data_IF_885215058459
#
_entry.id   IF_885215058459
#
_cell.length_a   1.000
_cell.length_b   1.000
_cell.length_c   1.000
_cell.angle_alpha   90.00
_cell.angle_beta   90.00
_cell.angle_gamma   90.00
#
_symmetry.space_group_name_H-M   'P 1'
#
loop_
_entity.id
_entity.type
_entity.pdbx_description
1 polymer ?
#
# COMPACT_ATOMS: atom_id res chain seq x y z
N UNK A 1 14.89 2.08 -51.59
CA UNK A 1 14.68 1.30 -51.08
C UNK A 1 15.77 1.25 -49.29
N UNK A 2 15.80 1.91 -47.96
CA UNK A 2 16.56 1.35 -47.06
C UNK A 2 16.24 0.76 -46.59
N UNK A 3 16.97 -0.56 -46.30
CA UNK A 3 16.84 -1.46 -45.53
C UNK A 3 17.18 -1.43 -44.09
N UNK A 4 15.48 -1.34 -42.92
CA UNK A 4 16.70 -1.28 -41.79
C UNK A 4 17.12 -2.71 -41.48
N UNK A 5 17.75 -2.26 -41.21
CA UNK A 5 18.57 -3.99 -39.84
C UNK A 5 17.96 -3.81 -38.73
N UNK A 6 16.78 -4.37 -38.35
CA UNK A 6 16.69 -4.75 -37.05
C UNK A 6 17.74 -5.11 -36.49
N UNK A 7 18.81 -4.85 -35.32
CA UNK A 7 19.66 -5.39 -34.57
C UNK A 7 18.63 -6.57 -33.80
N UNK A 8 18.80 -7.49 -34.59
CA UNK A 8 18.27 -8.87 -33.74
C UNK A 8 19.01 -9.68 -32.65
N UNK A 9 19.95 -8.68 -32.49
CA UNK A 9 21.23 -9.30 -31.33
C UNK A 9 21.25 -8.38 -30.35
N UNK A 10 20.34 -7.97 -30.00
CA UNK A 10 20.62 -6.46 -28.72
C UNK A 10 19.71 -7.08 -27.79
N UNK A 11 21.01 -7.35 -26.42
CA UNK A 11 20.21 -7.97 -25.19
C UNK A 11 19.19 -7.59 -24.77
N UNK A 12 18.17 -8.21 -24.45
CA UNK A 12 16.87 -7.95 -24.20
C UNK A 12 17.16 -8.51 -22.19
N UNK A 13 17.03 -7.56 -21.50
CA UNK A 13 16.86 -7.61 -20.30
C UNK A 13 15.50 -8.11 -19.88
N UNK A 14 15.51 -8.86 -18.92
CA UNK A 14 14.03 -9.15 -18.04
C UNK A 14 14.45 -9.32 -16.68
N UNK A 15 13.85 -8.57 -16.01
CA UNK A 15 13.67 -8.80 -14.84
C UNK A 15 13.10 -9.59 -13.90
N UNK A 16 14.40 -11.02 -13.47
CA UNK A 16 13.59 -11.77 -13.11
C UNK A 16 13.99 -11.66 -11.62
N UNK A 17 12.56 -12.23 -10.90
CA UNK A 17 12.18 -11.93 -9.63
C UNK A 17 11.87 -12.92 -8.95
N UNK A 18 13.18 -13.76 -8.20
CA UNK A 18 12.95 -14.70 -7.06
C UNK A 18 12.12 -14.43 -6.02
N UNK A 19 11.25 -15.23 -6.02
CA UNK A 19 10.39 -14.90 -4.01
C UNK A 19 10.90 -16.15 -3.94
N UNK A 20 11.07 -16.19 -1.83
CA UNK A 20 11.03 -17.48 -1.44
C UNK A 20 9.82 -17.45 -0.95
N UNK A 21 9.23 -19.68 -1.81
CA UNK A 21 8.06 -19.77 -1.45
C UNK A 21 7.71 -19.71 0.38
N UNK A 22 6.82 -19.19 0.96
CA UNK A 22 6.69 -19.47 2.26
C UNK A 22 5.69 -21.27 2.40
N UNK A 23 6.22 -21.61 2.67
CA UNK A 23 5.30 -22.31 3.20
C UNK A 23 4.37 -22.73 4.00
N UNK A 24 3.50 -23.36 3.76
CA UNK A 24 1.81 -23.45 3.64
C UNK A 24 1.67 -23.34 5.31
N UNK A 25 2.39 -23.88 5.76
CA UNK A 25 2.34 -23.52 7.78
C UNK A 25 2.42 -21.98 8.08
N UNK A 26 3.02 -21.39 7.26
CA UNK A 26 3.37 -19.99 7.79
C UNK A 26 2.63 -18.89 6.63
N UNK A 27 1.12 -19.35 6.21
CA UNK A 27 0.14 -18.75 5.41
C UNK A 27 -0.21 -17.52 6.54
N UNK A 28 -0.99 -17.82 7.79
CA UNK A 28 -1.01 -16.64 9.08
C UNK A 28 -0.37 -15.82 9.00
N UNK A 29 1.08 -15.28 9.04
CA UNK A 29 2.06 -14.49 8.73
C UNK A 29 1.73 -14.14 7.58
N UNK A 30 1.21 -14.34 6.13
CA UNK A 30 1.63 -13.44 5.02
C UNK A 30 0.28 -13.11 4.97
N UNK A 31 -0.75 -13.29 5.89
CA UNK A 31 -2.15 -12.50 5.43
C UNK A 31 -2.06 -11.24 6.81
N UNK A 32 -1.77 -11.66 8.30
CA UNK A 32 -1.25 -11.04 9.04
C UNK A 32 -0.21 -9.43 8.61
N UNK A 33 0.45 -9.74 7.39
CA UNK A 33 1.59 -8.99 7.30
C UNK A 33 0.91 -8.19 6.04
N UNK A 34 -0.22 -8.91 5.35
CA UNK A 34 -0.96 -7.33 4.63
C UNK A 34 -1.71 -6.88 5.18
N UNK A 35 -2.08 -7.10 6.51
CA UNK A 35 -3.47 -6.36 7.02
C UNK A 35 -2.29 -5.45 8.27
N UNK A 36 -2.14 -3.82 8.33
CA UNK A 36 -1.70 -3.09 8.66
C UNK A 36 -2.12 -3.32 10.14
N UNK A 37 -3.37 -4.12 10.78
CA UNK A 37 -3.88 -3.95 12.01
C UNK A 37 -2.49 -4.41 13.03
N UNK A 38 -1.73 -5.01 12.66
CA UNK A 38 -0.05 -5.34 13.37
C UNK A 38 0.68 -4.08 13.33
N UNK A 39 0.23 -2.95 13.22
CA UNK A 39 0.84 -1.61 13.36
C UNK A 39 0.68 -1.16 14.91
N UNK A 40 -0.54 -1.30 15.10
CA UNK A 40 -1.02 -0.77 16.68
C UNK A 40 -1.12 -1.80 17.38
N UNK A 41 -1.06 -3.32 17.33
CA UNK A 41 -0.59 -4.71 17.94
C UNK A 41 0.71 -4.95 18.42
N UNK A 42 0.65 -4.77 19.68
CA UNK A 42 2.35 -5.08 20.63
C UNK A 42 2.54 -6.29 19.93
N UNK A 43 1.49 -7.21 20.27
CA UNK A 43 1.88 -8.59 20.10
C UNK A 43 1.86 -9.57 19.10
N UNK A 44 1.53 -8.76 17.35
CA UNK A 44 1.89 -8.75 16.38
C UNK A 44 3.62 -8.66 16.52
N UNK A 45 3.65 -7.15 16.20
CA UNK A 45 4.56 -6.22 16.22
C UNK A 45 6.05 -7.45 17.08
N UNK A 46 5.40 -7.35 18.20
CA UNK A 46 6.66 -8.44 18.68
C UNK A 46 6.85 -10.10 18.28
N UNK A 47 5.99 -10.57 17.39
CA UNK A 47 5.75 -12.04 16.68
C UNK A 47 6.70 -11.65 15.58
N UNK A 48 6.47 -10.54 14.81
CA UNK A 48 7.30 -10.42 13.65
C UNK A 48 8.56 -9.78 13.89
N UNK A 49 8.92 -9.45 15.01
CA UNK A 49 10.31 -9.12 15.52
C UNK A 49 11.00 -10.11 15.69
N UNK A 50 10.43 -11.62 16.37
CA UNK A 50 11.41 -12.71 17.02
C UNK A 50 11.24 -13.71 16.37
N UNK A 51 10.75 -13.57 14.65
CA UNK A 51 10.82 -14.25 13.57
C UNK A 51 11.92 -14.28 13.36
N UNK A 52 13.11 -13.40 13.06
CA UNK A 52 14.27 -12.46 12.26
C UNK A 52 14.39 -11.39 12.98
N UNK A 53 15.32 -10.99 14.20
CA UNK A 53 15.45 -9.94 14.61
C UNK A 53 16.14 -9.05 13.48
N UNK A 54 17.39 -9.37 12.82
CA UNK A 54 17.95 -8.86 12.02
C UNK A 54 17.68 -8.57 11.30
N UNK A 55 16.97 -9.41 10.04
CA UNK A 55 16.03 -8.85 9.09
C UNK A 55 14.81 -8.29 9.63
N UNK A 56 14.07 -7.75 10.42
CA UNK A 56 13.63 -7.34 10.92
C UNK A 56 13.75 -5.58 11.03
N UNK A 57 14.79 -5.49 11.68
CA UNK A 57 16.02 -4.40 11.38
C UNK A 57 16.16 -3.83 10.21
N UNK A 58 17.01 -4.63 8.93
CA UNK A 58 17.26 -4.34 8.24
C UNK A 58 16.11 -4.10 6.95
N UNK A 59 14.79 -4.77 7.30
CA UNK A 59 13.39 -4.20 6.37
C UNK A 59 13.47 -3.39 6.83
N UNK A 60 13.52 -2.63 7.55
CA UNK A 60 12.95 -0.97 8.59
C UNK A 60 10.92 -1.66 8.80
N UNK A 61 11.40 -2.50 9.31
CA UNK A 61 10.39 -3.64 10.43
C UNK A 61 9.24 -3.30 9.37
N UNK A 62 9.52 -4.16 8.18
CA UNK A 62 8.51 -4.22 6.79
C UNK A 62 8.19 -5.78 6.95
N UNK A 63 7.14 -6.35 7.30
CA UNK A 63 6.81 -8.06 7.59
C UNK A 63 6.70 -8.54 6.30
N UNK A 64 5.95 -7.41 5.25
CA UNK A 64 6.55 -7.83 3.97
C UNK A 64 7.42 -8.30 3.33
N UNK A 65 8.52 -7.54 3.27
CA UNK A 65 9.45 -7.62 2.73
C UNK A 65 10.61 -8.33 3.54
N UNK A 66 10.06 -8.72 4.62
CA UNK A 66 10.85 -9.29 5.84
C UNK A 66 10.73 -11.25 5.38
N UNK A 67 9.23 -11.42 5.48
CA UNK A 67 8.81 -12.62 4.49
C UNK A 67 8.76 -12.99 3.39
N UNK A 68 9.88 -12.09 2.28
CA UNK A 68 10.30 -12.26 0.88
C UNK A 68 11.49 -12.59 1.04
N UNK A 69 12.29 -12.08 1.85
CA UNK A 69 14.06 -12.10 2.00
C UNK A 69 14.08 -13.36 3.17
N UNK A 70 13.30 -13.65 3.91
CA UNK A 70 13.60 -15.06 5.18
C UNK A 70 14.11 -16.17 4.42
N UNK A 71 15.27 -16.48 4.81
CA UNK A 71 15.72 -17.91 4.40
C UNK A 71 14.82 -19.04 4.02
N UNK A 72 14.80 -20.08 3.49
CA UNK A 72 14.00 -21.23 3.71
C UNK A 72 14.08 -21.71 4.65
N UNK A 73 15.68 -22.15 5.34
CA UNK A 73 16.32 -22.67 6.37
C UNK A 73 15.60 -21.87 7.46
N UNK A 74 15.05 -21.08 7.70
CA UNK A 74 14.52 -20.23 9.15
C UNK A 74 13.34 -20.85 8.32
N UNK A 75 12.55 -20.73 8.20
CA UNK A 75 11.43 -21.05 7.78
C UNK A 75 11.04 -22.06 7.74
N UNK A 76 11.91 -23.13 7.86
CA UNK A 76 12.04 -24.60 8.16
C UNK A 76 12.32 -25.08 9.51
N UNK A 77 12.71 -24.15 10.36
CA UNK A 77 13.03 -23.68 12.21
C UNK A 77 12.05 -23.67 12.48
N UNK A 78 11.27 -22.24 12.07
CA UNK A 78 10.37 -21.89 12.58
C UNK A 78 9.08 -22.64 12.46
N UNK A 79 8.90 -23.75 11.87
CA UNK A 79 7.71 -24.64 11.65
C UNK A 79 7.98 -25.70 12.47
N UNK A 80 9.96 -25.86 12.46
CA UNK A 80 9.76 -27.43 13.81
C UNK A 80 9.51 -26.95 15.14
N UNK A 81 9.47 -25.50 15.55
CA UNK A 81 9.43 -24.56 17.23
C UNK A 81 8.00 -24.48 17.57
N UNK A 82 7.73 -25.71 17.69
CA UNK A 82 6.22 -25.64 18.84
C UNK A 82 5.76 -24.53 19.05
N UNK A 83 6.41 -23.92 19.91
CA UNK A 83 6.69 -22.39 20.41
C UNK A 83 6.08 -21.82 19.53
N UNK A 84 6.59 -21.52 19.27
CA UNK A 84 6.57 -19.90 17.95
C UNK A 84 5.69 -20.28 16.75
N UNK A 85 5.36 -21.89 16.57
CA UNK A 85 4.05 -21.54 15.81
C UNK A 85 3.23 -21.68 16.37
N UNK A 86 2.65 -22.27 17.94
CA UNK A 86 2.41 -21.46 18.71
C UNK A 86 1.45 -20.57 18.99
N UNK A 87 2.23 -19.48 18.96
CA UNK A 87 2.86 -18.19 19.63
C UNK A 87 2.09 -17.80 18.08
N UNK A 88 2.31 -17.97 16.82
CA UNK A 88 1.84 -17.50 15.59
C UNK A 88 0.15 -17.68 15.11
N UNK A 89 -0.53 -18.86 16.14
CA UNK A 89 -1.23 -19.58 15.85
C UNK A 89 -2.38 -18.41 16.92
N UNK A 90 -2.05 -18.04 17.92
CA UNK A 90 -2.70 -17.31 18.82
C UNK A 90 -2.38 -16.07 18.70
N UNK A 91 -1.76 -15.63 17.79
CA UNK A 91 -1.93 -13.87 17.46
C UNK A 91 -2.50 -13.88 15.71
N UNK A 92 -2.88 -15.05 15.43
CA UNK A 92 -3.50 -15.26 14.09
C UNK A 92 -5.12 -15.29 15.31
N UNK A 93 -5.74 -15.46 15.90
CA UNK A 93 -6.63 -16.16 16.60
C UNK A 93 -7.51 -14.99 16.88
N UNK A 94 -6.46 -13.89 18.00
CA UNK A 94 -6.73 -12.38 17.46
C UNK A 94 -7.19 -11.78 16.96
N UNK A 95 -6.17 -11.80 15.46
CA UNK A 95 -6.44 -11.33 14.37
C UNK A 95 -7.49 -11.36 14.05
N UNK A 96 -8.32 -13.01 13.93
CA UNK A 96 -9.55 -13.49 13.44
C UNK A 96 -10.18 -12.68 14.28
N UNK A 97 -10.39 -12.95 15.33
CA UNK A 97 -11.44 -12.52 16.70
C UNK A 97 -11.67 -10.93 16.44
N UNK A 98 -10.57 -10.35 15.90
CA UNK A 98 -10.79 -8.56 15.78
C UNK A 98 -11.36 -8.25 14.02
N UNK A 99 -11.22 -9.11 13.21
CA UNK A 99 -11.50 -8.99 11.84
C UNK A 99 -13.11 -9.62 11.89
N UNK A 100 -13.54 -10.65 12.29
CA UNK A 100 -14.79 -11.27 12.45
C UNK A 100 -15.92 -10.35 13.58
N UNK A 101 -15.59 -9.45 13.56
CA UNK A 101 -16.72 -8.90 14.13
C UNK A 101 -17.56 -8.24 13.47
N UNK A 102 -18.79 -8.70 13.30
CA UNK A 102 -20.19 -7.96 13.12
C UNK A 102 -20.10 -6.59 12.88
N UNK A 103 -20.54 -6.34 11.08
CA UNK A 103 -20.30 -4.96 11.16
C UNK A 103 -22.04 -4.47 11.58
N UNK A 104 -21.27 -2.84 11.98
CA UNK A 104 -22.33 -2.28 12.59
C UNK A 104 -23.24 -1.73 11.52
N UNK A 105 -24.49 -1.90 11.65
CA UNK A 105 -25.71 -1.61 10.47
C UNK A 105 -26.39 -0.25 11.35
N UNK A 106 -25.96 0.39 12.76
CA UNK A 106 -26.98 1.26 13.02
C UNK A 106 -26.35 2.57 12.91
N UNK A 107 -25.08 2.61 12.42
CA UNK A 107 -23.98 3.89 11.84
C UNK A 107 -24.65 3.95 10.37
N UNK A 108 -24.40 5.41 10.00
CA UNK A 108 -24.04 5.30 7.97
C UNK A 108 -22.72 4.72 7.51
N UNK A 109 -22.70 4.75 5.99
CA UNK A 109 -21.46 4.30 5.59
C UNK A 109 -20.74 5.70 5.61
N UNK A 110 -19.53 5.84 5.88
CA UNK A 110 -18.51 7.06 5.62
C UNK A 110 -17.72 6.92 4.57
N UNK A 111 -16.98 7.69 4.14
CA UNK A 111 -16.20 8.17 2.83
C UNK A 111 -15.23 9.04 3.17
N UNK A 112 -13.80 9.04 3.79
CA UNK A 112 -13.09 9.39 4.22
C UNK A 112 -12.28 9.76 2.84
N UNK A 113 -11.66 11.06 3.07
CA UNK A 113 -11.02 11.79 1.48
C UNK A 113 -9.78 12.26 2.11
N UNK A 114 -8.65 11.57 1.92
CA UNK A 114 -7.47 12.43 3.01
C UNK A 114 -6.54 12.49 1.00
N UNK A 115 -5.71 13.78 0.75
CA UNK A 115 -4.22 13.72 0.26
C UNK A 115 -3.43 12.54 1.00
N UNK A 116 -3.07 12.32 2.06
CA UNK A 116 -2.20 11.74 3.01
C UNK A 116 -2.72 10.93 4.42
N UNK A 117 -2.14 9.86 4.59
CA UNK A 117 -2.51 9.09 5.53
C UNK A 117 -1.29 8.43 6.02
N UNK A 118 -0.65 8.88 7.56
CA UNK A 118 0.19 8.49 8.53
C UNK A 118 -0.22 7.37 9.25
N UNK A 119 -0.07 6.00 8.94
CA UNK A 119 -0.53 5.01 9.00
C UNK A 119 1.17 4.22 9.67
N UNK A 120 2.39 3.82 8.96
CA UNK A 120 3.10 3.42 9.06
C UNK A 120 4.32 3.87 8.71
N UNK A 121 5.59 3.68 8.70
CA UNK A 121 6.73 4.02 8.43
C UNK A 121 6.77 3.47 7.04
N UNK A 122 6.10 2.36 6.78
CA UNK A 122 7.21 1.75 5.53
C UNK A 122 6.09 1.94 4.26
N UNK A 123 4.76 2.57 4.43
CA UNK A 123 4.11 3.01 3.52
C UNK A 123 4.00 4.57 3.18
N UNK A 124 5.20 5.01 2.69
CA UNK A 124 5.41 6.56 2.62
C UNK A 124 4.25 7.66 1.69
N UNK A 125 3.14 7.54 2.51
CA UNK A 125 1.82 8.28 1.23
C UNK A 125 1.76 9.76 2.77
N UNK A 126 2.60 10.10 3.25
CA UNK A 126 2.11 11.40 4.56
C UNK A 126 3.32 12.25 4.40
N UNK A 127 3.49 13.53 5.24
CA UNK A 127 4.31 14.15 5.90
C UNK A 127 4.03 14.97 6.73
N UNK A 128 2.96 15.04 7.03
CA UNK A 128 2.82 16.08 8.81
C UNK A 128 1.80 15.59 9.37
N UNK A 129 1.04 16.60 10.36
CA UNK A 129 0.35 16.15 11.16
C UNK A 129 -1.22 16.33 10.33
N UNK A 130 -1.68 16.69 9.61
CA UNK A 130 -2.98 16.34 8.77
C UNK A 130 -2.66 14.95 8.39
N UNK A 131 -1.67 14.04 8.24
CA UNK A 131 -1.72 12.85 7.53
C UNK A 131 -2.20 11.65 8.87
N UNK A 132 -1.19 12.16 9.85
CA UNK A 132 -1.04 11.57 11.15
C UNK A 132 -2.25 11.22 11.76
N UNK A 133 -3.05 12.57 12.02
CA UNK A 133 -5.00 13.08 12.23
C UNK A 133 -5.25 11.68 11.12
N UNK A 134 -5.61 11.50 9.94
CA UNK A 134 -6.09 10.78 8.98
C UNK A 134 -5.75 9.47 9.30
N UNK A 135 -4.65 8.97 9.42
CA UNK A 135 -3.68 7.85 9.95
C UNK A 135 -4.46 6.88 11.11
N UNK A 136 -4.68 7.83 12.32
CA UNK A 136 -4.75 7.37 13.50
C UNK A 136 -6.30 7.34 13.06
N UNK A 137 -7.41 8.24 12.63
CA UNK A 137 -8.75 7.98 12.99
C UNK A 137 -8.94 6.79 11.73
N UNK A 138 -8.59 6.38 10.87
CA UNK A 138 -8.81 5.07 10.46
C UNK A 138 -8.14 4.18 11.44
N UNK A 139 -7.75 3.63 11.86
CA UNK A 139 -6.90 2.94 13.27
C UNK A 139 -8.29 2.90 14.04
N UNK A 140 -8.48 3.80 14.20
CA UNK A 140 -9.95 4.22 15.58
C UNK A 140 -11.15 3.83 14.87
N UNK A 141 -11.40 4.30 14.04
CA UNK A 141 -12.78 3.86 12.93
C UNK A 141 -12.65 2.55 12.64
N UNK A 142 -11.16 1.72 12.64
CA UNK A 142 -11.59 0.02 12.31
C UNK A 142 -11.30 -0.71 14.12
N UNK A 143 -10.79 -0.03 15.33
CA UNK A 143 -11.18 -0.47 16.38
C UNK A 143 -12.96 -0.29 16.91
N UNK A 144 -13.29 0.97 16.60
CA UNK A 144 -14.78 1.33 16.91
C UNK A 144 -15.75 0.80 15.87
N UNK A 145 -15.22 -0.25 14.58
CA UNK A 145 -15.63 -0.97 13.92
C UNK A 145 -17.25 -0.05 13.00
N UNK A 146 -16.28 1.08 12.59
CA UNK A 146 -17.27 1.91 12.07
C UNK A 146 -17.03 1.37 10.55
N UNK A 147 -18.36 1.23 10.06
CA UNK A 147 -18.59 1.30 8.17
C UNK A 147 -18.24 2.43 7.54
N UNK A 148 -16.44 2.72 7.54
CA UNK A 148 -15.60 3.52 6.91
C UNK A 148 -15.26 2.87 5.39
N UNK A 149 -14.96 3.75 4.40
CA UNK A 149 -14.23 3.95 3.85
C UNK A 149 -13.36 4.82 2.91
N UNK A 150 -11.97 4.62 3.47
CA UNK A 150 -11.14 5.56 2.92
C UNK A 150 -10.67 5.78 1.22
N UNK A 151 -10.34 6.98 0.70
CA UNK A 151 -9.30 7.43 -0.68
C UNK A 151 -8.66 8.45 -0.40
N UNK A 152 -7.14 7.73 -1.29
CA UNK A 152 -6.21 8.54 -1.25
C UNK A 152 -5.41 8.76 -2.08
N UNK A 153 -4.10 8.86 -2.37
CA UNK A 153 -3.38 8.06 -3.51
C UNK A 153 -1.76 7.42 -2.88
N UNK A 154 -1.79 6.44 -3.98
CA UNK A 154 -0.49 5.62 -3.86
C UNK A 154 0.93 6.81 -4.82
N UNK A 155 1.75 7.17 -3.89
CA UNK A 155 2.40 8.60 -4.64
C UNK A 155 3.42 7.46 -4.96
N UNK A 156 4.27 7.52 -6.13
CA UNK A 156 5.54 7.48 -6.44
C UNK A 156 6.72 7.35 -5.68
N UNK A 157 7.23 8.60 -5.55
CA UNK A 157 8.40 8.74 -4.90
C UNK A 157 7.80 9.02 -3.25
N UNK A 158 6.57 9.29 -2.47
CA UNK A 158 5.95 9.87 -1.49
C UNK A 158 6.57 11.22 -0.74
N UNK A 159 6.84 11.13 0.28
CA UNK A 159 7.51 12.39 1.24
C UNK A 159 9.54 12.05 0.91
N UNK A 160 10.25 13.15 0.90
CA UNK A 160 11.83 13.06 0.84
C UNK A 160 12.01 12.95 2.13
N UNK A 161 13.22 11.84 1.95
CA UNK A 161 14.24 11.82 3.14
C UNK A 161 15.36 12.52 2.98
N UNK A 162 15.79 13.07 4.48
CA UNK A 162 16.71 13.93 4.14
C UNK A 162 18.33 13.68 4.24
N UNK A 163 19.10 13.89 3.86
CA UNK A 163 20.76 13.62 4.17
C UNK A 163 21.42 15.30 4.22
N UNK A 164 22.04 14.60 5.02
CA UNK A 164 23.52 16.09 4.89
C UNK A 164 24.54 16.07 4.13
N UNK A 165 24.91 16.94 3.44
CA UNK A 165 25.98 16.50 2.61
C UNK A 165 27.62 16.74 3.21
N UNK A 166 28.57 16.81 2.67
CA UNK A 166 29.75 16.83 3.63
C UNK A 166 30.07 18.28 4.30
N UNK A 167 29.31 19.28 3.16
CA UNK A 167 29.20 20.55 3.72
C UNK A 167 28.29 21.17 4.45
N UNK A 168 27.28 20.32 5.17
CA UNK A 168 26.52 20.24 5.83
C UNK A 168 25.10 21.02 4.64
N UNK A 169 25.05 21.26 3.76
CA UNK A 169 24.42 20.98 3.40
C UNK A 169 23.09 20.04 3.25
N UNK A 170 21.64 20.56 3.46
CA UNK A 170 20.39 19.67 2.50
C UNK A 170 20.71 18.95 1.57
N UNK A 171 19.96 17.94 1.64
CA UNK A 171 20.04 17.04 0.35
C UNK A 171 18.85 16.45 0.43
N UNK A 172 17.88 16.86 -0.01
CA UNK A 172 16.54 15.65 -0.49
C UNK A 172 16.31 14.42 -1.51
N UNK A 173 16.24 13.15 -0.48
CA UNK A 173 16.17 12.30 -1.28
C UNK A 173 14.42 11.61 -2.17
N UNK A 174 14.23 11.50 -3.04
CA UNK A 174 13.30 10.88 -3.29
C UNK A 174 13.65 9.70 -4.08
N UNK A 175 12.92 8.61 -3.48
CA UNK A 175 13.13 7.20 -3.62
C UNK A 175 11.77 6.54 -3.76
N UNK A 176 11.66 5.51 -4.87
CA UNK A 176 10.78 5.31 -5.70
C UNK A 176 10.40 4.19 -4.90
N UNK A 177 9.37 3.68 -4.28
CA UNK A 177 8.34 2.98 -3.65
C UNK A 177 8.48 1.65 -4.57
N UNK A 178 9.29 0.45 -4.00
CA UNK A 178 8.31 -0.55 -4.56
C UNK A 178 7.31 -1.09 -3.92
N UNK A 179 6.15 -1.17 -4.60
CA UNK A 179 4.63 -1.23 -4.56
C UNK A 179 4.51 -3.06 -3.97
N UNK A 180 5.73 -3.84 -4.58
CA UNK A 180 5.11 -5.48 -4.50
C UNK A 180 5.99 -5.57 -3.24
N UNK A 181 7.04 -4.43 -2.51
CA UNK A 181 7.39 -4.62 -0.98
C UNK A 181 6.57 -4.19 0.39
N UNK A 182 5.26 -3.48 0.25
CA UNK A 182 4.23 -3.20 0.77
C UNK A 182 2.57 -3.82 1.06
N UNK A 183 2.46 -3.60 2.18
CA UNK A 183 1.16 -4.27 2.02
C UNK A 183 -0.09 -3.41 1.57
N UNK A 184 -0.09 -3.91 0.14
CA UNK A 184 -0.81 -3.37 -0.98
C UNK A 184 -1.24 -4.01 -1.94
N UNK A 185 -2.67 -4.69 -1.95
CA UNK A 185 -3.40 -5.47 -3.44
C UNK A 185 -3.88 -4.30 -4.06
N UNK A 186 -3.13 -4.85 -5.64
CA UNK A 186 -3.88 -4.11 -6.64
C UNK A 186 -5.43 -4.54 -6.91
N UNK A 187 -6.47 -3.58 -6.93
CA UNK A 187 -7.54 -4.10 -7.21
C UNK A 187 -7.57 -4.66 -8.47
N UNK A 188 -8.27 -5.82 -8.91
CA UNK A 188 -8.58 -6.43 -9.99
C UNK A 188 -10.04 -6.45 -10.27
N UNK A 189 -10.11 -6.49 -11.63
CA UNK A 189 -11.85 -7.14 -12.10
C UNK A 189 -11.78 -8.77 -11.78
N UNK A 190 -12.94 -9.22 -12.30
CA UNK A 190 -13.39 -10.69 -11.92
C UNK A 190 -12.11 -11.90 -12.68
N UNK A 191 -12.01 -11.05 -13.77
CA UNK A 191 -10.76 -11.49 -14.89
C UNK A 191 -9.46 -11.83 -14.57
N UNK A 192 -9.07 -11.36 -13.26
CA UNK A 192 -7.87 -10.97 -12.70
C UNK A 192 -7.05 -9.87 -12.91
N UNK A 193 -7.19 -9.00 -14.18
CA UNK A 193 -6.80 -7.80 -15.00
C UNK A 193 -7.41 -6.77 -13.72
N UNK A 194 -5.68 -5.93 -13.88
CA UNK A 194 -5.74 -4.47 -13.31
C UNK A 194 -7.57 -3.48 -13.11
N UNK A 195 -8.05 -3.13 -12.32
CA UNK A 195 -8.95 -1.96 -12.29
C UNK A 195 -8.46 -0.72 -12.75
N UNK A 196 -9.09 -0.35 -13.75
CA UNK A 196 -8.44 0.80 -14.35
C UNK A 196 -9.53 2.16 -14.06
N UNK A 197 -9.22 3.07 -13.24
CA UNK A 197 -10.47 4.00 -13.42
C UNK A 197 -10.28 4.64 -14.46
N UNK A 198 -11.65 5.38 -14.92
CA UNK A 198 -11.06 6.70 -15.87
C UNK A 198 -11.82 7.94 -14.93
N UNK A 199 -10.83 8.74 -15.51
CA UNK A 199 -11.99 10.33 -15.05
C UNK A 199 -11.82 11.58 -15.79
N UNK A 200 -12.66 11.82 -16.06
CA UNK A 200 -13.00 12.46 -17.30
C UNK A 200 -11.96 14.19 -16.63
N UNK A 201 -11.15 14.65 -17.14
CA UNK A 201 -10.30 15.78 -17.24
C UNK A 201 -10.57 16.85 -18.29
N UNK A 202 -10.76 18.05 -18.11
CA UNK A 202 -11.00 19.11 -19.62
C UNK A 202 -10.18 18.73 -20.65
N UNK A 203 -10.79 18.34 -21.83
CA UNK A 203 -10.30 17.50 -23.10
C UNK A 203 -9.30 16.03 -22.76
N UNK A 204 -9.80 15.80 -22.31
CA UNK A 204 -8.97 14.30 -22.25
C UNK A 204 -9.38 13.05 -21.00
N UNK A 205 -9.26 12.01 -20.81
CA UNK A 205 -9.37 11.42 -20.09
C UNK A 205 -7.62 10.92 -18.91
N UNK A 206 -7.92 11.05 -17.54
CA UNK A 206 -7.40 10.17 -17.09
C UNK A 206 -7.19 8.90 -16.68
N UNK A 207 -6.10 8.36 -16.47
CA UNK A 207 -6.32 6.69 -15.89
C UNK A 207 -5.50 6.73 -14.73
N UNK A 208 -6.23 5.90 -13.64
CA UNK A 208 -5.71 5.77 -12.57
C UNK A 208 -5.75 3.73 -11.99
N UNK A 209 -4.53 3.28 -11.41
CA UNK A 209 -4.57 2.32 -11.17
C UNK A 209 -5.90 2.60 -9.38
N UNK A 210 -5.44 1.41 -9.34
CA UNK A 210 -6.55 1.01 -7.51
C UNK A 210 -5.73 0.03 -6.82
N UNK A 211 -4.97 0.83 -5.62
CA UNK A 211 -4.77 -0.20 -4.69
C UNK A 211 -5.28 -0.05 -3.52
N UNK A 212 -5.36 -1.37 -2.86
CA UNK A 212 -5.79 -1.49 -1.67
C UNK A 212 -5.22 -1.62 -0.51
N UNK A 213 -5.15 -0.96 0.46
CA UNK A 213 -4.69 -1.17 1.73
C UNK A 213 -5.37 -1.35 2.70
N UNK A 214 -5.59 -2.82 3.66
CA UNK A 214 -6.09 -2.81 4.67
C UNK A 214 -5.74 -2.49 5.94
N UNK A 215 -6.43 -1.42 6.52
CA UNK A 215 -6.29 -0.44 8.07
C UNK A 215 -7.33 -1.45 9.18
N UNK A 216 -6.81 -3.03 9.78
CA UNK A 216 -7.81 -3.32 10.18
C UNK A 216 -8.82 -3.68 9.19
N UNK A 217 -9.97 -3.36 9.96
CA UNK A 217 -11.52 -3.40 9.10
C UNK A 217 -11.78 -2.84 7.92
N UNK A 218 -10.80 -1.47 7.93
CA UNK A 218 -10.84 -0.63 6.99
C UNK A 218 -10.21 -0.44 5.92
N UNK A 219 -10.99 -0.54 4.78
CA UNK A 219 -10.75 -0.43 3.38
C UNK A 219 -10.19 0.89 2.84
N UNK A 220 -8.81 1.24 2.72
CA UNK A 220 -7.85 2.29 1.99
C UNK A 220 -7.71 2.58 0.80
N UNK A 221 -8.57 2.78 -0.18
CA UNK A 221 -8.20 2.88 -1.68
C UNK A 221 -7.49 3.52 -1.94
N UNK A 222 -6.49 3.70 -2.61
CA UNK A 222 -5.39 4.59 -3.50
C UNK A 222 -5.33 4.62 -4.58
N UNK A 223 -5.59 5.77 -5.02
CA UNK A 223 -5.52 6.40 -6.60
C UNK A 223 -4.03 6.29 -7.48
N UNK A 224 -3.33 5.83 -8.63
CA UNK A 224 -2.15 5.94 -9.17
C UNK A 224 -2.18 6.07 -10.38
N UNK A 225 -1.57 7.46 -10.85
CA UNK A 225 -2.18 7.76 -12.24
C UNK A 225 -0.58 7.09 -13.15
N UNK A 226 0.40 6.70 -12.46
CA UNK A 226 1.60 6.43 -13.32
C UNK A 226 1.23 4.95 -14.18
N UNK A 227 0.43 5.44 -15.24
CA UNK A 227 0.14 4.00 -16.46
C UNK A 227 0.58 4.84 -17.83
N UNK A 228 0.89 3.32 -18.32
CA UNK A 228 1.64 4.06 -19.79
C UNK A 228 0.20 4.81 -20.49
N UNK A 229 -1.25 4.63 -20.28
CA UNK A 229 -1.76 5.52 -21.05
C UNK A 229 -1.92 6.56 -20.91
N UNK A 230 -1.48 7.14 -19.35
CA UNK A 230 -1.27 8.53 -19.76
C UNK A 230 -0.77 9.26 -20.21
N UNK A 231 -0.51 10.31 -20.86
CA UNK A 231 0.48 11.36 -21.17
C UNK A 231 1.47 11.50 -19.99
N UNK A 232 2.74 11.80 -20.47
CA UNK A 232 4.00 12.34 -19.88
C UNK A 232 4.14 13.31 -18.70
N UNK A 233 2.53 14.10 -19.19
CA UNK A 233 2.36 15.36 -18.33
C UNK A 233 1.01 15.03 -17.27
N UNK A 234 0.61 13.73 -17.25
CA UNK A 234 -0.33 13.44 -16.41
C UNK A 234 -0.23 12.19 -15.50
N UNK A 235 0.80 11.32 -16.06
CA UNK A 235 1.84 10.51 -15.11
C UNK A 235 2.25 10.76 -13.95
N UNK A 236 2.89 12.30 -13.72
CA UNK A 236 3.23 12.63 -12.61
C UNK A 236 2.54 13.04 -11.63
N UNK A 237 0.76 13.36 -11.82
CA UNK A 237 -0.01 13.78 -10.66
C UNK A 237 0.00 12.97 -9.59
N UNK A 238 0.27 11.58 -9.18
CA UNK A 238 0.72 10.66 -8.25
C UNK A 238 2.31 10.71 -7.83
N UNK A 239 2.90 11.15 -8.66
CA UNK A 239 4.23 11.24 -8.60
C UNK A 239 4.79 11.80 -6.50
N UNK A 240 4.68 12.53 -6.33
CA UNK A 240 4.79 13.50 -5.21
C UNK A 240 3.38 13.91 -4.22
N UNK A 241 3.75 14.06 -3.10
CA UNK A 241 2.74 14.63 -2.08
C UNK A 241 2.91 16.32 -2.08
N UNK A 242 1.74 16.57 -2.12
CA UNK A 242 1.83 17.92 -2.42
C UNK A 242 3.44 18.57 -3.48
N UNK A 243 3.54 17.77 -4.67
CA UNK A 243 4.70 18.27 -5.52
C UNK A 243 4.13 18.78 -6.65
N UNK A 244 5.03 19.17 -7.29
CA UNK A 244 4.59 20.02 -8.76
C UNK A 244 3.96 21.74 -8.11
N UNK A 245 3.63 22.42 -9.06
CA UNK A 245 3.27 23.74 -9.20
C UNK A 245 1.45 23.92 -9.01
N UNK A 246 1.20 24.73 -8.69
CA UNK A 246 -0.65 25.12 -8.53
C UNK A 246 -1.23 24.12 -9.32
N UNK A 247 -1.05 23.69 -10.94
CA UNK A 247 -1.68 23.21 -11.34
C UNK A 247 -1.90 21.69 -11.69
N UNK A 248 -0.54 21.02 -10.90
CA UNK A 248 -0.58 20.17 -10.79
C UNK A 248 -1.47 19.16 -9.06
N UNK A 249 -1.12 20.11 -8.25
CA UNK A 249 -2.15 20.57 -7.33
C UNK A 249 -3.51 20.31 -7.06
N UNK A 250 -4.03 21.08 -8.53
CA UNK A 250 -5.52 21.02 -8.51
C UNK A 250 -5.78 20.04 -9.50
N UNK A 251 -4.83 19.36 -10.27
CA UNK A 251 -5.27 18.28 -10.48
C UNK A 251 -5.07 17.07 -9.59
N UNK A 252 -4.51 17.10 -8.89
CA UNK A 252 -4.51 15.80 -7.30
C UNK A 252 -5.76 15.89 -6.76
N UNK A 253 -6.20 17.05 -6.25
CA UNK A 253 -7.59 17.85 -5.83
C UNK A 253 -8.61 17.50 -6.41
N UNK A 254 -8.69 17.72 -7.98
CA UNK A 254 -9.75 16.81 -8.81
C UNK A 254 -9.74 15.42 -9.21
N UNK A 255 -8.83 14.80 -9.22
CA UNK A 255 -8.80 13.11 -8.67
C UNK A 255 -8.98 12.56 -7.61
N UNK A 256 -8.62 13.19 -6.62
CA UNK A 256 -9.05 12.66 -5.18
C UNK A 256 -10.62 13.13 -5.11
N UNK A 257 -11.17 14.48 -5.53
CA UNK A 257 -12.60 14.40 -5.05
C UNK A 257 -14.10 13.74 -6.14
N UNK A 258 -13.43 14.03 -7.67
CA UNK A 258 -14.32 13.38 -8.60
C UNK A 258 -13.54 12.03 -8.95
N UNK A 259 -12.39 11.90 -9.24
CA UNK A 259 -12.13 10.22 -9.31
C UNK A 259 -11.76 9.61 -8.44
N UNK A 260 -12.21 10.18 -6.90
CA UNK A 260 -12.40 9.02 -6.30
C UNK A 260 -13.76 8.47 -5.21
N UNK A 261 -15.11 9.88 -5.86
CA UNK A 261 -16.54 9.50 -6.43
C UNK A 261 -16.74 8.15 -7.04
N UNK A 262 -16.15 8.68 -8.22
CA UNK A 262 -15.95 7.85 -9.53
C UNK A 262 -15.44 6.02 -9.21
N UNK A 263 -14.82 6.09 -8.43
CA UNK A 263 -13.93 4.75 -8.00
C UNK A 263 -15.03 4.28 -6.84
N UNK A 264 -15.54 5.06 -5.71
CA UNK A 264 -16.69 4.33 -4.64
C UNK A 264 -18.28 3.94 -5.40
N UNK A 265 -18.63 4.84 -6.73
CA UNK A 265 -19.82 4.37 -7.24
C UNK A 265 -19.52 2.77 -8.10
N UNK A 266 -18.07 2.96 -8.48
CA UNK A 266 -17.58 1.89 -9.22
C UNK A 266 -17.79 0.17 -8.49
N UNK A 267 -17.63 0.53 -6.95
CA UNK A 267 -17.73 -0.41 -6.37
C UNK A 267 -18.78 -0.76 -5.27
N UNK A 268 -20.23 0.50 -5.86
CA UNK A 268 -21.37 0.52 -5.60
C UNK A 268 -21.09 0.60 -3.62
N UNK A 269 -20.05 0.99 -3.35
CA UNK A 269 -20.23 1.56 -1.78
C UNK A 269 -20.48 2.92 -1.66
N UNK A 270 -21.06 3.63 -2.44
CA UNK A 270 -22.00 4.75 -2.15
C UNK A 270 -23.24 4.70 -1.48
N UNK A 271 -23.97 3.43 -2.00
CA UNK A 271 -25.26 3.09 -2.13
C UNK A 271 -26.14 2.13 -1.08
N UNK A 272 -25.23 1.31 -0.45
CA UNK A 272 -25.55 0.56 0.29
C UNK A 272 -26.12 1.13 1.50
N UNK A 273 -27.10 1.09 1.56
CA UNK A 273 -28.29 1.75 2.91
C UNK A 273 -29.13 0.33 2.76
#
# INVERSE_FOLDING_TARGET
MKIQVSNTNAPCWRDITVKSQVPSELNNLVTMSKNLWWVWNSEAIDLFRNIDPDLWRSTNNNPVLMLQRIGYERMEEIVKDKAMMRRIEDVYDDFQKYMNVEKRTDVPSISYFSMEYGLCNILKIYSGGLGVLAGDYLKEASDSNINMTAVGFLYRYGYFTQTLSIDGQQIANYEAQNFNQLPLEQVTDPDGHPLVLEVPYPGRIIYANIWKVSVGRISLYLLDTDLEQNSEFDRPITYQLYGGDWENRMKQEYMLGIGGILMLNKFCLLYTS
#
